data_IF_835263557111
#
_entry.id   IF_835263557111
#
_cell.length_a   1.000
_cell.length_b   1.000
_cell.length_c   1.000
_cell.angle_alpha   90.00
_cell.angle_beta   90.00
_cell.angle_gamma   90.00
#
_symmetry.space_group_name_H-M   'P 1'
#
loop_
_entity.id
_entity.type
_entity.pdbx_description
1 polymer ?
#
# COMPACT_ATOMS: atom_id res chain seq x y z
N UNK A 1 -7.98 12.30 -31.13
CA UNK A 1 -7.79 13.89 -31.99
C UNK A 1 -7.01 14.70 -30.82
N UNK A 2 -5.54 14.99 -31.28
CA UNK A 2 -4.81 15.66 -30.19
C UNK A 2 -5.05 17.40 -30.93
N UNK A 3 -5.87 17.79 -29.79
CA UNK A 3 -6.32 19.97 -29.93
C UNK A 3 -5.34 20.28 -28.81
N UNK A 4 -4.11 20.73 -29.01
CA UNK A 4 -3.85 21.39 -28.18
C UNK A 4 -4.39 22.82 -27.67
N UNK A 5 -4.80 22.91 -26.43
CA UNK A 5 -5.39 24.38 -26.32
C UNK A 5 -4.61 24.94 -25.17
N UNK A 6 -4.57 26.15 -25.79
CA UNK A 6 -2.96 27.04 -25.42
C UNK A 6 -4.13 28.06 -23.95
N UNK A 7 -3.97 28.14 -22.94
CA UNK A 7 -4.54 28.85 -21.61
C UNK A 7 -3.33 30.22 -21.34
N UNK A 8 -3.59 31.21 -21.81
CA UNK A 8 -2.61 32.46 -20.91
C UNK A 8 -3.07 32.97 -19.32
N UNK A 9 -2.87 31.98 -18.68
CA UNK A 9 -3.62 32.57 -17.32
C UNK A 9 -2.46 33.82 -16.37
N UNK A 10 -2.70 35.28 -16.14
CA UNK A 10 -2.41 36.32 -15.98
C UNK A 10 -2.39 35.93 -14.13
N UNK A 11 -1.26 35.71 -13.59
CA UNK A 11 -1.13 35.52 -12.19
C UNK A 11 -1.47 34.29 -11.72
N UNK A 12 -1.95 34.30 -10.35
CA UNK A 12 -2.79 32.91 -9.84
C UNK A 12 -3.75 32.47 -10.55
N UNK A 13 -4.17 31.98 -11.66
CA UNK A 13 -5.12 31.26 -11.81
C UNK A 13 -5.09 30.13 -12.01
N UNK A 14 -6.43 29.43 -11.51
CA UNK A 14 -7.05 27.60 -11.17
C UNK A 14 -7.56 27.24 -12.70
N UNK A 15 -6.99 26.73 -13.29
CA UNK A 15 -7.60 25.88 -14.25
C UNK A 15 -8.45 24.64 -13.92
N UNK A 16 -9.61 24.51 -14.05
CA UNK A 16 -10.47 22.91 -13.92
C UNK A 16 -11.04 22.68 -14.74
N UNK A 17 -11.22 20.93 -14.91
CA UNK A 17 -11.67 20.51 -15.50
C UNK A 17 -12.31 19.17 -15.51
N UNK A 18 -13.43 19.09 -15.62
CA UNK A 18 -14.64 18.00 -15.62
C UNK A 18 -13.80 16.91 -16.63
N UNK A 19 -14.16 15.45 -16.16
CA UNK A 19 -14.37 13.99 -17.26
C UNK A 19 -15.10 13.44 -17.21
N UNK A 20 -15.93 13.06 -18.44
CA UNK A 20 -16.70 12.36 -18.50
C UNK A 20 -17.06 11.56 -19.49
N UNK A 21 -17.90 9.91 -19.47
CA UNK A 21 -18.56 9.37 -20.81
C UNK A 21 -19.37 10.65 -21.30
N UNK A 22 -20.01 11.64 -20.69
CA UNK A 22 -21.17 12.63 -21.29
C UNK A 22 -20.81 13.90 -20.38
N UNK A 23 -21.24 15.16 -21.19
CA UNK A 23 -21.05 16.00 -20.92
C UNK A 23 -22.11 16.43 -19.79
N UNK A 24 -23.06 15.75 -18.90
CA UNK A 24 -23.62 15.96 -17.81
C UNK A 24 -22.71 15.40 -16.66
N UNK A 25 -22.04 14.40 -16.85
CA UNK A 25 -21.53 13.77 -15.66
C UNK A 25 -20.03 15.05 -15.97
N UNK A 26 -19.05 15.55 -16.85
CA UNK A 26 -17.85 16.57 -16.91
C UNK A 26 -18.45 17.87 -15.83
N UNK A 27 -19.69 18.16 -16.37
CA UNK A 27 -20.17 18.93 -16.05
C UNK A 27 -20.74 19.11 -14.13
N UNK A 28 -21.63 18.05 -13.98
CA UNK A 28 -21.43 17.13 -12.80
C UNK A 28 -20.32 17.30 -11.51
N UNK A 29 -18.86 16.72 -12.45
CA UNK A 29 -17.80 16.85 -11.41
C UNK A 29 -16.98 17.85 -11.44
N UNK A 30 -17.46 19.16 -12.77
CA UNK A 30 -16.94 20.41 -12.50
C UNK A 30 -18.13 21.50 -11.25
N UNK A 31 -19.12 20.84 -11.26
CA UNK A 31 -19.74 21.46 -10.17
C UNK A 31 -19.55 21.54 -8.81
N UNK A 32 -19.25 19.76 -8.49
CA UNK A 32 -18.74 19.65 -7.19
C UNK A 32 -17.50 20.33 -7.04
N UNK A 33 -16.38 20.02 -8.33
CA UNK A 33 -15.44 20.67 -8.10
C UNK A 33 -15.21 22.24 -7.25
N UNK A 34 -15.97 23.16 -7.94
CA UNK A 34 -16.49 24.08 -7.88
C UNK A 34 -17.16 24.53 -6.11
N UNK A 35 -18.13 23.77 -6.08
CA UNK A 35 -18.65 23.58 -4.46
C UNK A 35 -18.03 23.83 -3.37
N UNK A 36 -16.93 22.64 -3.52
CA UNK A 36 -15.63 21.99 -2.71
C UNK A 36 -14.20 23.10 -2.92
N UNK A 37 -14.00 23.86 -3.48
CA UNK A 37 -13.13 24.57 -4.23
C UNK A 37 -12.06 25.11 -2.70
N UNK A 38 -12.43 25.86 -2.52
CA UNK A 38 -12.23 26.60 -1.44
C UNK A 38 -11.73 25.89 0.02
N UNK A 39 -12.51 24.76 0.51
CA UNK A 39 -11.92 23.06 1.26
C UNK A 39 -10.98 22.66 0.73
N UNK A 40 -10.67 22.46 -0.28
CA UNK A 40 -9.84 21.41 -0.85
C UNK A 40 -8.51 22.61 -0.69
N UNK A 41 -8.61 23.82 -1.19
CA UNK A 41 -7.27 24.82 -1.11
C UNK A 41 -6.72 24.86 0.36
N UNK A 42 -7.98 25.12 1.14
CA UNK A 42 -7.94 25.01 2.79
C UNK A 42 -6.81 24.05 2.99
N UNK A 43 -7.41 22.43 2.88
CA UNK A 43 -7.16 21.17 2.89
C UNK A 43 -5.71 21.10 2.50
N UNK A 44 -5.11 21.55 1.52
CA UNK A 44 -4.06 21.30 0.62
C UNK A 44 -2.99 21.92 1.20
N UNK A 45 -3.43 23.35 1.49
CA UNK A 45 -2.40 24.68 2.53
C UNK A 45 -2.26 23.57 4.10
N UNK A 46 -3.26 23.26 4.53
CA UNK A 46 -3.18 22.93 6.19
C UNK A 46 -2.19 21.24 6.11
N UNK A 47 -2.49 20.59 4.79
CA UNK A 47 -1.81 19.32 4.52
C UNK A 47 -0.35 19.64 4.74
N UNK A 48 0.08 20.85 3.86
CA UNK A 48 1.36 21.13 3.61
C UNK A 48 1.89 21.55 4.84
N UNK A 49 1.50 22.56 5.57
CA UNK A 49 2.00 22.92 6.93
C UNK A 49 1.86 21.75 7.83
N UNK A 50 1.48 20.97 7.37
CA UNK A 50 1.43 19.64 8.98
C UNK A 50 3.01 18.93 8.42
N UNK A 51 2.69 18.77 6.97
CA UNK A 51 3.81 17.88 6.37
C UNK A 51 5.64 18.58 6.83
N UNK A 52 5.10 20.15 7.00
CA UNK A 52 6.83 20.87 7.35
C UNK A 52 6.81 20.31 8.45
N UNK A 53 5.91 20.94 9.47
CA UNK A 53 6.18 20.63 10.90
C UNK A 53 6.85 19.15 11.01
N UNK A 54 5.89 18.35 10.90
CA UNK A 54 6.69 16.58 11.15
C UNK A 54 7.40 16.07 10.38
N UNK A 55 8.06 16.61 8.75
CA UNK A 55 8.84 15.92 7.85
C UNK A 55 10.37 17.15 7.77
N UNK A 56 10.27 18.02 8.77
CA UNK A 56 11.47 18.82 8.53
C UNK A 56 12.86 18.07 8.81
N UNK A 57 13.44 17.67 7.42
CA UNK A 57 14.87 17.60 6.97
C UNK A 57 15.40 18.82 7.04
N UNK A 58 16.01 18.72 8.71
CA UNK A 58 17.38 19.68 8.36
C UNK A 58 18.68 19.70 8.23
N UNK A 59 19.27 19.59 6.97
CA UNK A 59 20.66 19.34 7.49
C UNK A 59 21.48 20.69 7.42
N UNK A 60 20.63 22.09 7.40
CA UNK A 60 21.79 23.11 7.84
C UNK A 60 21.79 23.64 6.14
N UNK A 61 21.14 23.29 5.54
CA UNK A 61 21.51 23.70 3.80
C UNK A 61 19.95 23.97 3.91
N UNK A 62 19.42 25.35 3.62
CA UNK A 62 18.40 25.79 2.90
C UNK A 62 17.72 25.50 1.77
N UNK A 63 17.83 25.49 0.75
CA UNK A 63 17.68 24.47 -0.81
C UNK A 63 17.87 23.23 -0.98
N UNK A 64 18.69 22.78 0.14
CA UNK A 64 18.34 21.66 0.62
C UNK A 64 16.94 21.17 0.91
N UNK A 65 17.10 21.85 2.29
CA UNK A 65 15.84 21.49 3.07
C UNK A 65 14.57 21.98 2.36
N UNK A 66 14.68 23.03 1.27
CA UNK A 66 13.14 23.56 0.71
C UNK A 66 13.15 22.56 -0.02
N UNK A 67 14.19 22.24 -0.98
CA UNK A 67 13.76 20.80 -2.01
C UNK A 67 13.37 19.65 -1.38
N UNK A 68 13.42 18.84 -0.26
CA UNK A 68 13.17 17.87 0.29
C UNK A 68 11.35 18.26 0.66
N UNK A 69 11.38 19.44 1.54
CA UNK A 69 9.94 20.07 1.66
C UNK A 69 9.40 19.59 0.66
N UNK A 70 9.68 19.98 -0.73
CA UNK A 70 8.58 20.39 -1.67
C UNK A 70 8.62 18.95 -2.25
N UNK A 71 9.56 18.42 -2.40
CA UNK A 71 9.49 16.70 -2.34
C UNK A 71 7.77 15.84 -1.63
N UNK A 72 8.34 16.37 -0.10
CA UNK A 72 7.42 16.11 0.83
C UNK A 72 5.70 16.05 0.78
N UNK A 73 5.80 17.56 0.25
CA UNK A 73 4.48 18.06 -0.21
C UNK A 73 4.18 17.51 -1.65
N UNK A 74 4.48 17.29 -2.36
CA UNK A 74 4.13 16.76 -3.56
C UNK A 74 3.32 15.38 -3.53
N UNK A 75 4.38 14.54 -2.83
CA UNK A 75 3.72 12.94 -2.54
C UNK A 75 3.01 12.79 -1.92
N UNK A 76 2.55 13.83 -1.10
CA UNK A 76 0.99 13.81 -0.47
C UNK A 76 -0.18 14.07 -1.11
N UNK A 77 -0.10 15.39 -1.75
CA UNK A 77 -1.04 15.97 -2.84
C UNK A 77 -1.27 15.14 -4.22
N UNK A 78 -0.06 14.54 -4.52
CA UNK A 78 -0.07 13.43 -6.07
C UNK A 78 -0.23 12.23 -5.69
N UNK A 79 -0.23 11.46 -4.95
CA UNK A 79 -0.03 9.74 -4.94
C UNK A 79 -1.33 9.67 -3.29
N UNK A 80 -1.87 10.36 -2.84
CA UNK A 80 -2.61 9.57 -1.71
C UNK A 80 -3.76 9.89 -2.15
N UNK A 81 -4.39 9.18 -2.50
CA UNK A 81 -5.86 9.70 -3.14
C UNK A 81 -6.70 8.71 -1.71
N UNK A 82 -7.51 10.29 -0.95
CA UNK A 82 -8.77 10.15 -0.06
C UNK A 82 -10.03 9.80 -0.25
N UNK A 83 -10.60 8.58 0.52
CA UNK A 83 -12.01 8.65 -0.23
C UNK A 83 -12.33 8.28 -2.23
N UNK A 84 -11.33 7.84 -2.49
CA UNK A 84 -11.15 7.67 -4.04
C UNK A 84 -12.30 6.49 -4.07
N UNK A 85 -13.21 7.36 -5.36
CA UNK A 85 -14.32 6.05 -5.50
C UNK A 85 -14.07 5.76 -7.30
N UNK A 86 -13.66 4.70 -7.44
CA UNK A 86 -13.92 3.92 -8.29
C UNK A 86 -14.71 2.79 -9.01
N UNK A 87 -15.64 3.16 -9.93
CA UNK A 87 -16.41 2.44 -10.38
C UNK A 87 -16.13 1.11 -11.08
N UNK A 88 -16.48 -0.02 -10.90
CA UNK A 88 -16.04 -1.41 -11.79
C UNK A 88 -14.64 -1.78 -10.75
N UNK A 89 -14.75 -1.26 -9.48
CA UNK A 89 -13.74 -1.94 -8.44
C UNK A 89 -14.06 -3.05 -7.59
N UNK A 90 -12.93 -4.12 -7.00
CA UNK A 90 -13.59 -4.84 -5.61
C UNK A 90 -13.53 -4.27 -4.48
N UNK A 91 -14.21 -2.93 -4.35
CA UNK A 91 -14.30 -2.02 -3.59
C UNK A 91 -15.46 -1.98 -3.66
N UNK A 92 -16.37 -2.22 -2.36
CA UNK A 92 -17.77 -1.51 -2.22
C UNK A 92 -17.73 -0.50 -1.32
N UNK A 93 -17.13 0.38 -1.16
CA UNK A 93 -17.18 1.69 -0.64
C UNK A 93 -15.98 2.75 -1.01
N UNK A 94 -15.72 3.87 -0.74
CA UNK A 94 -14.93 4.82 -1.09
C UNK A 94 -13.60 4.34 -0.28
N UNK A 95 -12.37 4.69 -0.69
CA UNK A 95 -11.18 3.80 0.17
C UNK A 95 -10.14 4.37 -0.22
N UNK A 96 -9.36 4.62 0.94
CA UNK A 96 -7.83 5.67 0.74
C UNK A 96 -6.91 4.64 0.67
N UNK A 97 -5.89 5.01 -0.47
CA UNK A 97 -4.97 4.50 -1.09
C UNK A 97 -3.84 5.40 -1.82
N UNK A 98 -2.44 4.54 -1.33
CA UNK A 98 -1.59 5.11 -2.27
C UNK A 98 -1.14 4.94 -3.47
N UNK A 99 -1.54 5.52 -4.58
CA UNK A 99 -1.43 5.26 -6.25
C UNK A 99 0.21 5.16 -6.25
N UNK A 100 0.46 4.03 -7.42
CA UNK A 100 2.14 3.79 -6.94
C UNK A 100 2.82 4.76 -8.41
N UNK A 101 2.17 5.88 -8.99
CA UNK A 101 2.64 6.95 -9.66
C UNK A 101 2.04 8.12 -10.05
N UNK A 102 1.92 9.00 -10.33
CA UNK A 102 1.23 10.07 -10.77
C UNK A 102 1.18 10.17 -12.72
N UNK A 103 0.20 10.29 -13.45
CA UNK A 103 0.11 9.87 -14.70
C UNK A 103 0.42 8.69 -15.46
N UNK A 104 0.96 7.72 -15.13
CA UNK A 104 0.83 6.87 -15.72
C UNK A 104 0.65 5.25 -14.82
N UNK A 105 0.54 5.16 -13.31
CA UNK A 105 0.80 4.48 -12.22
C UNK A 105 -1.08 4.86 -11.74
N UNK A 106 -2.12 5.30 -12.34
CA UNK A 106 -3.55 5.42 -11.54
C UNK A 106 -3.96 4.44 -10.96
N UNK A 107 -3.22 3.01 -10.62
CA UNK A 107 -4.08 2.04 -10.16
C UNK A 107 -3.31 1.81 -8.81
N UNK A 108 -3.58 1.00 -7.79
CA UNK A 108 -3.23 0.74 -6.56
C UNK A 108 -2.56 -0.24 -6.17
N UNK A 109 -1.41 -0.18 -6.68
CA UNK A 109 -0.25 -1.23 -6.27
C UNK A 109 0.11 -1.84 -5.01
N UNK A 110 -0.20 -2.68 -4.37
CA UNK A 110 -0.28 -2.94 -3.63
C UNK A 110 0.93 -3.45 -2.47
N UNK A 111 1.80 -3.92 -3.51
CA UNK A 111 3.58 -3.13 -2.61
C UNK A 111 3.66 -2.12 -2.88
N UNK A 112 3.80 -1.60 -3.75
CA UNK A 112 4.17 -0.12 -3.67
C UNK A 112 3.43 0.87 -2.50
N UNK A 113 2.09 0.51 -2.36
CA UNK A 113 1.07 1.45 -1.63
C UNK A 113 2.00 0.79 0.26
N UNK A 114 1.83 -0.52 0.48
CA UNK A 114 2.74 -0.77 1.59
C UNK A 114 3.80 -0.17 1.86
N UNK A 115 5.08 -0.74 0.61
CA UNK A 115 6.57 0.30 0.83
C UNK A 115 6.09 1.51 1.08
N UNK A 116 5.66 2.60 0.50
CA UNK A 116 5.20 3.84 1.05
C UNK A 116 4.49 4.59 1.75
N UNK A 117 3.60 3.21 2.68
CA UNK A 117 3.32 3.83 3.64
C UNK A 117 4.25 3.81 4.89
N UNK A 118 5.12 3.68 4.65
CA UNK A 118 6.05 4.03 5.78
C UNK A 118 6.05 5.04 5.74
N UNK A 119 6.21 6.20 4.90
CA UNK A 119 5.97 7.29 4.95
C UNK A 119 5.29 8.30 5.48
N UNK A 120 3.77 7.63 5.60
CA UNK A 120 2.95 8.15 6.28
C UNK A 120 3.03 7.95 7.93
N UNK A 121 3.53 7.00 8.64
CA UNK A 121 4.16 6.55 9.46
C UNK A 121 5.51 7.68 10.51
N UNK A 122 6.02 7.77 9.48
CA UNK A 122 7.14 8.57 9.47
C UNK A 122 6.98 10.18 9.91
N UNK A 123 5.68 10.62 8.98
CA UNK A 123 5.35 11.73 9.47
C UNK A 123 4.46 12.09 10.27
N UNK A 124 4.02 10.50 10.75
CA UNK A 124 2.73 10.90 11.63
C UNK A 124 1.42 11.10 11.60
N UNK A 125 1.00 10.71 10.07
CA UNK A 125 -0.26 10.60 9.48
C UNK A 125 -0.88 9.43 9.68
N UNK A 126 -0.92 8.94 11.43
CA UNK A 126 -1.32 7.61 11.39
C UNK A 126 -3.12 7.22 10.91
N UNK A 127 -3.63 8.52 11.40
CA UNK A 127 -5.15 8.04 10.91
C UNK A 127 -5.50 7.66 9.12
N UNK A 128 -4.57 8.47 8.59
CA UNK A 128 -4.52 8.31 7.29
C UNK A 128 -3.80 6.54 6.99
N UNK A 129 -2.90 6.93 7.64
CA UNK A 129 -2.37 5.10 7.61
C UNK A 129 -3.29 3.91 7.50
N UNK A 130 -4.08 4.37 8.79
CA UNK A 130 -4.98 3.54 9.40
C UNK A 130 -6.02 3.47 7.67
N UNK A 131 -6.57 4.45 7.23
CA UNK A 131 -7.37 3.95 6.56
C UNK A 131 -6.91 3.37 5.46
N UNK A 132 -6.24 3.49 4.82
CA UNK A 132 -5.24 2.71 3.93
C UNK A 132 -5.09 1.00 3.99
N UNK A 133 -4.58 0.98 5.42
CA UNK A 133 -4.44 -0.36 6.27
C UNK A 133 -5.92 -0.95 5.98
N UNK A 134 -7.26 -0.12 6.26
CA UNK A 134 -8.31 -0.99 6.52
C UNK A 134 -9.20 -0.94 5.16
N UNK A 135 -8.47 -0.29 4.23
CA UNK A 135 -9.47 -0.06 2.70
C UNK A 135 -8.46 -1.99 1.90
N UNK A 136 -7.32 -1.87 1.89
CA UNK A 136 -6.47 -2.62 1.65
C UNK A 136 -6.88 -4.24 2.20
N UNK A 137 -6.77 -4.43 3.50
CA UNK A 137 -6.99 -5.62 3.76
C UNK A 137 -8.11 -5.97 3.62
N UNK A 138 -9.28 -5.74 3.80
CA UNK A 138 -10.59 -5.88 3.21
C UNK A 138 -10.79 -6.65 2.17
N UNK A 139 -9.60 -7.17 1.37
CA UNK A 139 -9.93 -7.35 0.28
C UNK A 139 -8.51 -8.95 0.21
N UNK A 140 -8.57 -9.15 1.27
CA UNK A 140 -8.02 -10.95 1.75
C UNK A 140 -8.62 -11.97 1.33
N UNK A 141 -8.01 -12.72 0.18
CA UNK A 141 -8.13 -14.02 -0.45
C UNK A 141 -8.03 -14.65 0.58
N UNK A 142 -9.25 -15.33 0.96
CA UNK A 142 -9.61 -17.20 1.98
C UNK A 142 -8.59 -18.03 1.46
N UNK A 143 -8.25 -18.16 0.56
CA UNK A 143 -7.94 -19.37 0.34
C UNK A 143 -6.35 -19.68 -0.04
N UNK A 144 -5.88 -18.47 -0.06
CA UNK A 144 -4.18 -17.73 -0.17
C UNK A 144 -4.20 -17.21 1.27
N UNK A 145 -5.08 -16.40 1.90
CA UNK A 145 -4.30 -15.34 2.51
C UNK A 145 -3.43 -14.24 2.43
N UNK A 146 -3.72 -14.12 0.80
CA UNK A 146 -2.58 -13.36 0.74
C UNK A 146 -3.95 -12.22 0.16
N UNK A 147 -3.36 -10.76 0.41
CA UNK A 147 -3.72 -9.55 -0.06
C UNK A 147 -3.87 -9.19 -1.72
N UNK A 148 -4.37 -8.46 -2.43
CA UNK A 148 -3.83 -8.29 -3.93
C UNK A 148 -2.69 -7.90 -4.25
N UNK A 149 -2.12 -8.35 -5.57
CA UNK A 149 -1.78 -7.40 -6.16
C UNK A 149 -1.85 -5.96 -6.20
N UNK A 150 -2.81 -5.50 -6.90
CA UNK A 150 -3.31 -4.88 -7.38
C UNK A 150 -4.86 -4.36 -7.47
N UNK A 151 -5.58 -2.98 -7.28
CA UNK A 151 -6.89 -2.98 -7.47
C UNK A 151 -7.10 -2.44 -8.68
N UNK A 152 -7.80 -2.43 -9.55
CA UNK A 152 -7.75 -1.38 -10.70
C UNK A 152 -9.37 -2.10 -11.29
N UNK A 153 -9.93 -1.07 -11.77
CA UNK A 153 -11.34 -1.07 -12.29
C UNK A 153 -11.56 -2.03 -13.53
N UNK A 154 -12.14 -2.52 -13.34
CA UNK A 154 -12.99 -3.50 -14.97
C UNK A 154 -11.96 -4.93 -14.79
N UNK A 155 -11.49 -5.37 -13.36
CA UNK A 155 -10.29 -6.57 -13.40
C UNK A 155 -10.49 -7.25 -11.97
N UNK A 156 -10.72 -8.34 -11.71
CA UNK A 156 -10.49 -8.91 -10.73
C UNK A 156 -9.20 -8.79 -10.01
N UNK A 157 -8.99 -8.62 -8.72
CA UNK A 157 -7.98 -8.76 -7.79
C UNK A 157 -6.84 -9.98 -8.32
N UNK A 158 -5.63 -10.20 -7.81
CA UNK A 158 -4.92 -10.89 -8.72
C UNK A 158 -4.04 -11.44 -7.32
N UNK A 159 -4.20 -12.66 -6.79
CA UNK A 159 -3.57 -12.69 -5.41
C UNK A 159 -1.98 -13.32 -5.30
N UNK A 160 -1.08 -13.42 -6.63
CA UNK A 160 -0.04 -13.82 -7.04
C UNK A 160 0.79 -13.40 -6.53
N UNK A 161 1.12 -12.01 -6.14
CA UNK A 161 2.47 -11.33 -5.29
C UNK A 161 3.07 -12.19 -3.84
N UNK A 162 4.44 -12.86 -3.89
CA UNK A 162 4.99 -13.29 -3.05
C UNK A 162 5.59 -12.26 -1.98
N UNK A 163 5.38 -10.96 -2.43
CA UNK A 163 5.93 -10.08 -1.64
C UNK A 163 5.18 -9.17 -0.84
N UNK A 164 3.72 -8.78 -1.54
CA UNK A 164 2.82 -7.35 -1.15
C UNK A 164 2.21 -7.73 -0.06
N UNK A 165 1.59 -9.01 0.64
CA UNK A 165 1.49 -9.42 1.69
C UNK A 165 2.54 -9.50 2.62
N UNK A 166 3.92 -9.70 2.44
CA UNK A 166 4.78 -9.54 3.56
C UNK A 166 5.48 -7.94 3.92
N UNK A 167 4.79 -7.04 3.19
CA UNK A 167 5.32 -6.19 3.07
C UNK A 167 3.76 -5.41 3.80
N UNK A 168 2.57 -5.66 3.75
CA UNK A 168 1.53 -5.10 4.52
C UNK A 168 1.92 -5.49 5.80
N UNK A 169 2.23 -7.04 5.99
CA UNK A 169 2.02 -7.60 7.45
C UNK A 169 3.27 -6.73 8.25
N UNK A 170 4.39 -6.49 7.66
CA UNK A 170 5.59 -5.60 7.70
C UNK A 170 4.79 -3.63 8.08
N UNK A 171 4.29 -3.34 7.43
CA UNK A 171 3.58 -2.09 7.55
C UNK A 171 2.39 -2.18 8.82
N UNK A 172 1.98 -3.34 8.70
CA UNK A 172 0.62 -3.08 10.19
C UNK A 172 1.14 -3.31 11.31
N UNK A 173 2.50 -4.09 11.61
CA UNK A 173 3.22 -4.01 13.05
C UNK A 173 4.20 -2.95 13.23
N UNK A 174 4.76 -2.36 11.67
CA UNK A 174 5.40 -0.83 11.96
C UNK A 174 3.92 -0.11 12.62
N UNK A 175 3.05 -0.13 11.82
CA UNK A 175 1.49 0.95 12.31
C UNK A 175 1.37 1.09 13.65
N UNK A 176 1.48 -0.41 14.19
CA UNK A 176 0.43 -0.55 15.43
C UNK A 176 2.01 0.16 16.76
N UNK A 177 3.27 -0.65 16.08
CA UNK A 177 4.42 -0.07 16.65
C UNK A 177 4.39 1.93 17.12
N UNK A 178 4.04 2.52 16.02
CA UNK A 178 4.28 3.53 16.35
C UNK A 178 2.89 4.61 16.42
N UNK A 179 2.00 4.02 16.37
CA UNK A 179 0.70 4.78 16.68
C UNK A 179 0.22 4.24 18.12
N UNK A 180 0.30 2.76 18.37
CA UNK A 180 -0.28 2.79 19.84
C UNK A 180 -1.86 1.58 19.68
N UNK A 181 -2.07 2.04 18.11
CA UNK A 181 -3.43 1.23 18.22
C UNK A 181 -3.39 -0.05 18.16
N UNK A 182 -3.61 -0.56 19.08
CA UNK A 182 -4.40 -1.88 19.55
C UNK A 182 -5.49 -2.34 19.08
N UNK A 183 -6.50 -1.37 18.53
CA UNK A 183 -7.89 -1.72 18.27
C UNK A 183 -7.37 -2.40 16.83
N UNK A 184 -6.42 -1.88 15.91
CA UNK A 184 -6.61 -2.23 15.14
C UNK A 184 -5.87 -3.73 14.43
N UNK A 185 -4.86 -3.62 15.02
CA UNK A 185 -3.68 -5.09 15.35
C UNK A 185 -4.78 -6.08 15.51
N UNK A 186 -5.76 -5.90 16.52
CA UNK A 186 -6.46 -6.84 16.78
C UNK A 186 -7.80 -7.14 16.08
N UNK A 187 -8.34 -6.35 15.40
CA UNK A 187 -9.04 -6.01 14.11
C UNK A 187 -8.26 -7.38 12.90
N UNK A 188 -7.64 -7.18 12.72
CA UNK A 188 -6.53 -7.64 11.73
C UNK A 188 -5.88 -8.44 11.75
N UNK A 189 -6.01 -9.25 13.37
CA UNK A 189 -5.30 -10.51 13.74
C UNK A 189 -5.77 -11.94 13.16
N UNK A 190 -6.80 -12.55 12.89
CA UNK A 190 -7.72 -13.44 12.26
C UNK A 190 -6.88 -13.16 10.88
N UNK A 191 -6.83 -12.34 9.96
CA UNK A 191 -6.36 -12.15 8.75
C UNK A 191 -5.16 -12.49 8.43
N UNK A 192 -4.40 -12.32 9.60
CA UNK A 192 -2.82 -12.25 9.83
C UNK A 192 -2.76 -14.29 10.05
N UNK A 193 -3.18 -14.25 11.11
CA UNK A 193 -3.64 -15.76 11.17
C UNK A 193 -3.66 -16.81 9.99
N UNK A 194 -4.62 -16.30 8.91
CA UNK A 194 -4.82 -16.73 7.83
C UNK A 194 -4.10 -16.91 7.01
N UNK A 195 -2.90 -15.79 6.95
CA UNK A 195 -2.20 -15.44 6.00
C UNK A 195 -0.83 -16.69 6.63
N UNK A 196 -0.25 -16.87 7.51
CA UNK A 196 0.64 -17.44 8.07
C UNK A 196 -0.04 -19.48 7.58
N UNK A 197 -1.18 -19.64 8.14
CA UNK A 197 -1.40 -20.84 8.31
C UNK A 197 -1.27 -20.89 6.79
N UNK A 198 -1.73 -20.33 5.54
CA UNK A 198 -1.72 -20.74 4.49
C UNK A 198 -0.45 -20.97 3.50
N UNK A 199 0.14 -20.22 4.73
CA UNK A 199 1.66 -19.86 3.94
C UNK A 199 2.51 -21.22 4.52
N UNK A 200 2.11 -21.39 5.51
CA UNK A 200 3.25 -23.05 6.25
C UNK A 200 3.02 -23.95 5.66
N UNK A 201 1.44 -24.32 4.92
CA UNK A 201 1.27 -25.73 4.05
C UNK A 201 2.14 -25.89 3.49
N UNK A 202 2.70 -24.52 2.96
CA UNK A 202 3.95 -24.52 1.44
C UNK A 202 5.15 -24.41 1.96
N UNK A 203 5.51 -24.11 3.04
CA UNK A 203 7.09 -23.69 3.17
C UNK A 203 7.89 -24.96 3.22
N UNK A 204 9.07 -24.71 2.26
CA UNK A 204 10.18 -25.89 2.39
C UNK A 204 10.99 -25.52 3.32
N UNK A 205 11.88 -26.48 4.54
CA UNK A 205 12.81 -26.38 5.53
C UNK A 205 12.23 -24.88 5.88
N UNK A 206 11.36 -24.22 6.12
CA UNK A 206 10.83 -22.98 6.67
C UNK A 206 11.05 -21.92 5.77
N UNK A 207 11.43 -21.96 4.76
CA UNK A 207 11.78 -21.03 3.55
C UNK A 207 10.50 -21.02 2.61
N UNK A 208 9.75 -20.05 2.50
CA UNK A 208 8.97 -19.28 1.53
C UNK A 208 8.93 -19.33 0.15
N UNK A 209 8.49 -20.79 -0.28
CA UNK A 209 8.41 -20.47 -1.96
C UNK A 209 8.02 -18.93 -3.39
N UNK A 210 8.46 -18.81 -3.66
CA UNK A 210 8.14 -17.49 -5.09
C UNK A 210 8.27 -18.53 -6.24
N UNK A 211 7.18 -17.96 -7.23
CA UNK A 211 6.60 -18.33 -8.26
C UNK A 211 6.27 -19.64 -8.25
N UNK A 212 5.92 -19.79 -9.42
CA UNK A 212 4.91 -21.70 -9.11
C UNK A 212 3.88 -21.73 -8.12
N UNK A 213 3.84 -20.47 -7.47
CA UNK A 213 2.55 -20.69 -6.19
C UNK A 213 1.15 -20.58 -6.60
N UNK A 214 0.73 -19.46 -7.75
CA UNK A 214 -0.28 -19.92 -8.16
C UNK A 214 -0.55 -20.46 -9.53
N UNK A 215 0.38 -20.53 -10.25
CA UNK A 215 0.15 -21.65 -11.10
C UNK A 215 1.72 -22.28 -11.65
N UNK A 216 2.10 -23.59 -12.23
CA UNK A 216 2.80 -24.15 -12.41
C UNK A 216 3.77 -23.56 -13.47
N UNK A 217 3.12 -22.50 -14.21
CA UNK A 217 3.96 -21.86 -15.10
C UNK A 217 4.36 -20.00 -14.87
N UNK A 218 3.96 -19.85 -13.85
CA UNK A 218 4.42 -18.27 -13.27
C UNK A 218 5.12 -17.95 -12.41
N UNK A 219 6.25 -17.59 -13.01
CA UNK A 219 7.13 -17.30 -12.23
C UNK A 219 7.90 -16.09 -11.74
N UNK A 220 6.86 -15.18 -12.25
CA UNK A 220 7.77 -13.42 -11.69
C UNK A 220 6.53 -12.97 -10.21
N UNK A 221 6.40 -13.24 -9.53
CA UNK A 221 5.71 -13.05 -8.35
C UNK A 221 6.20 -11.93 -7.64
N UNK A 222 7.69 -12.03 -7.53
CA UNK A 222 8.43 -10.92 -6.90
C UNK A 222 8.24 -9.44 -7.64
N UNK A 223 9.03 -8.52 -6.86
CA UNK A 223 8.98 -6.85 -7.92
C UNK A 223 9.04 -6.61 -8.91
N UNK A 224 10.22 -7.85 -9.50
CA UNK A 224 10.62 -8.29 -11.04
C UNK A 224 9.38 -8.98 -11.82
N UNK A 225 8.67 -8.46 -11.53
CA UNK A 225 7.28 -8.74 -12.10
C UNK A 225 7.43 -9.30 -13.91
N UNK A 226 7.93 -9.50 -14.24
CA UNK A 226 8.07 -9.45 -15.76
C UNK A 226 8.58 -11.18 -16.01
N UNK A 227 8.42 -11.46 -17.34
CA UNK A 227 8.84 -13.11 -17.89
C UNK A 227 10.31 -13.26 -17.87
N UNK A 228 11.21 -12.01 -18.04
CA UNK A 228 12.53 -11.85 -18.29
C UNK A 228 13.39 -11.73 -17.00
N UNK A 229 12.75 -11.54 -16.00
CA UNK A 229 13.35 -11.61 -14.57
C UNK A 229 12.69 -12.34 -13.50
N UNK A 230 12.51 -13.62 -13.76
CA UNK A 230 11.79 -14.54 -12.75
C UNK A 230 12.94 -15.04 -11.86
N UNK A 231 12.22 -14.79 -10.99
CA UNK A 231 12.65 -15.28 -9.52
C UNK A 231 12.04 -16.14 -8.32
N UNK A 232 11.74 -17.62 -9.12
CA UNK A 232 11.04 -18.54 -8.24
C UNK A 232 12.31 -19.44 -7.70
N UNK A 233 11.18 -20.10 -6.57
CA UNK A 233 12.22 -20.64 -5.71
C UNK A 233 12.47 -19.96 -4.38
N UNK A 234 13.20 -19.34 -4.03
CA UNK A 234 13.71 -18.53 -2.46
C UNK A 234 14.29 -17.22 -2.79
N UNK A 235 13.82 -16.23 -3.17
CA UNK A 235 14.48 -14.88 -3.12
C UNK A 235 14.76 -14.16 -1.70
N UNK A 236 15.79 -13.87 -1.86
CA UNK A 236 16.35 -12.99 -0.67
C UNK A 236 15.25 -12.43 0.33
N UNK A 237 14.89 -11.36 -0.33
CA UNK A 237 14.21 -10.37 -0.15
C UNK A 237 12.65 -10.94 0.36
N UNK A 238 12.32 -11.88 0.06
CA UNK A 238 10.90 -12.80 0.59
C UNK A 238 11.13 -13.38 2.03
N UNK A 239 12.72 -14.06 1.70
CA UNK A 239 13.00 -14.70 3.18
C UNK A 239 13.33 -13.79 4.34
N UNK A 240 13.71 -12.93 4.26
CA UNK A 240 14.08 -11.55 5.12
C UNK A 240 12.68 -11.08 5.44
N UNK A 241 12.06 -10.77 4.70
CA UNK A 241 10.06 -10.52 5.19
C UNK A 241 9.85 -11.16 5.86
N UNK A 242 9.54 -12.77 5.24
CA UNK A 242 8.82 -13.91 5.95
C UNK A 242 9.59 -13.80 7.00
N UNK A 243 10.53 -14.14 7.59
CA UNK A 243 11.28 -14.60 8.74
C UNK A 243 11.00 -13.69 9.77
N UNK A 244 10.96 -11.74 9.34
CA UNK A 244 10.51 -10.87 9.94
C UNK A 244 9.41 -10.59 10.40
N UNK A 245 8.41 -11.49 9.42
CA UNK A 245 7.20 -11.04 9.86
C UNK A 245 6.85 -12.39 10.42
N UNK A 246 7.24 -13.58 10.29
CA UNK A 246 7.21 -14.68 11.52
C UNK A 246 7.57 -14.31 12.75
N UNK A 247 8.43 -13.69 13.57
CA UNK A 247 9.23 -13.13 14.51
C UNK A 247 8.50 -12.61 15.48
N UNK A 248 8.02 -11.00 14.58
CA UNK A 248 7.24 -9.78 15.06
C UNK A 248 6.00 -10.43 15.47
N UNK A 249 5.07 -11.59 14.89
CA UNK A 249 3.35 -11.86 15.01
C UNK A 249 3.57 -13.23 15.92
N UNK A 250 4.23 -13.99 15.81
CA UNK A 250 4.53 -15.14 16.83
C UNK A 250 3.57 -14.72 17.87
N UNK A 251 4.43 -13.43 18.55
CA UNK A 251 3.62 -13.18 19.96
C UNK A 251 2.41 -12.77 20.32
N UNK A 252 2.02 -12.09 19.20
CA UNK A 252 0.70 -12.00 19.08
C UNK A 252 -0.20 -13.21 18.25
N UNK A 253 0.04 -14.02 17.95
CA UNK A 253 -0.44 -14.83 17.30
C UNK A 253 -0.67 -16.06 18.82
N UNK A 254 0.02 -16.46 19.55
CA UNK A 254 0.36 -16.84 20.64
C UNK A 254 -1.08 -17.01 21.50
N UNK A 255 -1.26 -15.69 21.87
CA UNK A 255 -2.51 -15.52 22.60
C UNK A 255 -3.50 -15.50 21.96
N UNK A 256 -3.80 -16.11 20.93
CA UNK A 256 -5.25 -16.75 20.31
C UNK A 256 -5.48 -17.69 19.89
N UNK A 257 -4.11 -18.60 19.27
CA UNK A 257 -3.69 -19.58 19.01
C UNK A 257 -2.46 -20.36 18.75
N UNK A 258 -1.94 -20.74 20.06
CA UNK A 258 -0.61 -21.16 20.24
C UNK A 258 -0.22 -22.35 19.38
N UNK A 259 -0.71 -23.38 18.78
CA UNK A 259 -0.56 -24.25 18.00
C UNK A 259 0.02 -23.57 16.40
N UNK A 260 -0.90 -22.45 16.16
CA UNK A 260 -0.30 -21.99 14.60
C UNK A 260 1.24 -21.39 15.13
N UNK A 261 1.19 -20.39 16.27
CA UNK A 261 2.32 -19.96 16.97
C UNK A 261 3.20 -21.11 16.76
N UNK A 262 3.12 -22.03 17.45
CA UNK A 262 4.50 -23.27 17.40
C UNK A 262 4.83 -23.29 15.82
N UNK A 263 3.93 -23.78 15.09
CA UNK A 263 4.08 -24.04 13.83
C UNK A 263 5.08 -22.70 13.08
N UNK A 264 5.06 -21.52 13.14
CA UNK A 264 5.54 -20.21 13.08
C UNK A 264 6.62 -20.26 13.21
N UNK A 265 6.84 -20.97 14.75
CA UNK A 265 8.16 -21.14 15.65
C UNK A 265 8.90 -22.15 14.72
N UNK A 266 8.29 -22.81 14.39
CA UNK A 266 9.60 -24.74 13.79
C UNK A 266 10.13 -23.91 12.34
N UNK A 267 8.95 -23.10 11.81
CA UNK A 267 9.43 -22.51 10.51
C UNK A 267 10.74 -21.56 10.41
N UNK A 268 10.51 -20.67 11.73
CA UNK A 268 11.44 -19.38 11.64
C UNK A 268 12.67 -20.09 12.49
N UNK A 269 12.31 -21.24 12.92
CA UNK A 269 14.11 -22.16 12.78
C UNK A 269 14.55 -22.96 12.10
N UNK A 270 13.87 -23.63 11.49
CA UNK A 270 14.39 -24.22 9.82
C UNK A 270 14.53 -23.18 9.37
N UNK A 271 14.04 -21.94 8.70
CA UNK A 271 14.58 -21.32 7.57
C UNK A 271 15.58 -20.92 8.13
N UNK A 272 16.76 -20.13 9.52
CA UNK A 272 17.97 -19.93 9.78
C UNK A 272 18.49 -21.10 9.89
N UNK A 273 18.04 -22.30 10.12
CA UNK A 273 19.40 -23.66 9.33
C UNK A 273 19.57 -23.86 8.04
N UNK A 274 17.71 -23.14 7.10
CA UNK A 274 18.52 -23.22 5.92
C UNK A 274 19.46 -21.92 5.12
N UNK A 275 19.25 -21.47 5.73
CA UNK A 275 20.27 -20.33 5.11
C UNK A 275 21.81 -20.07 5.83
N UNK A 276 22.17 -21.17 6.59
CA UNK A 276 23.46 -21.23 7.00
C UNK A 276 23.84 -22.05 5.99
#
# INVERSE_FOLDING_TARGET
MYAPVTLHIPGNGLVVYGFGATREEALDQLATLQENLLGYEVQKSDTAVEILRHGSLQNGTPWVDLAYAQVLTRLMDALVARNAVAEDTALDRPATMILAGNQYFHDSWKRDENIALGFLLTLGFYDLAREVIQSTWQLQDERTGRLPQRIRAGEAPPYHSSDGTLWALWRLYQYWRCSGDESLIREKLPMVQRFFARSLERVVDGLLPSGRTAAPEYLWETWMDTPHTPRDGFPIEIQMLWIACLRVFRPLVHDYDPDLEAWMASAEASAWIALR
#
